data_IF_212907828019
#
_entry.id   IF_212907828019
#
_cell.length_a   1.000
_cell.length_b   1.000
_cell.length_c   1.000
_cell.angle_alpha   90.00
_cell.angle_beta   90.00
_cell.angle_gamma   90.00
#
_symmetry.space_group_name_H-M   'P 1'
#
loop_
_entity.id
_entity.type
_entity.pdbx_description
1 polymer ?
#
# COMPACT_ATOMS: atom_id res chain seq x y z
N UNK A 1 -10.26 2.39 -19.28
CA UNK A 1 -8.96 2.21 -17.89
C UNK A 1 -9.46 3.88 -17.65
N UNK A 2 -9.59 3.62 -16.20
CA UNK A 2 -9.89 4.97 -15.74
C UNK A 2 -8.12 5.52 -15.34
N UNK A 3 -7.75 6.55 -16.08
CA UNK A 3 -6.72 7.26 -16.15
C UNK A 3 -7.09 8.50 -14.65
N UNK A 4 -5.79 7.91 -13.33
CA UNK A 4 -6.18 8.87 -12.44
C UNK A 4 -4.46 8.83 -12.01
N UNK A 5 -4.58 10.36 -11.81
CA UNK A 5 -3.06 10.25 -11.15
C UNK A 5 -2.60 9.86 -10.03
N UNK A 6 -1.00 9.41 -9.92
CA UNK A 6 -0.51 8.79 -9.07
C UNK A 6 0.33 10.00 -8.77
N UNK A 7 0.70 10.19 -7.20
CA UNK A 7 1.21 11.25 -6.78
C UNK A 7 2.66 10.24 -6.02
N UNK A 8 3.88 10.40 -6.77
CA UNK A 8 5.06 9.72 -6.34
C UNK A 8 5.80 10.26 -4.90
N UNK A 9 6.00 9.85 -3.99
CA UNK A 9 6.87 10.77 -3.20
C UNK A 9 8.15 11.37 -3.80
N UNK A 10 8.76 12.69 -3.72
CA UNK A 10 10.31 12.88 -4.42
C UNK A 10 11.27 11.66 -3.81
N UNK A 11 11.51 10.74 -2.94
CA UNK A 11 12.13 10.27 -2.16
C UNK A 11 12.16 8.69 -3.81
N UNK A 12 11.17 8.53 -3.88
CA UNK A 12 10.57 7.25 -4.94
C UNK A 12 11.04 7.82 -5.81
N UNK A 13 10.46 8.78 -6.22
CA UNK A 13 10.64 9.00 -7.69
C UNK A 13 12.37 9.42 -8.06
N UNK A 14 13.17 9.93 -7.55
CA UNK A 14 14.37 10.16 -7.53
C UNK A 14 15.07 8.58 -7.53
N UNK A 15 14.54 7.63 -6.66
CA UNK A 15 15.67 6.37 -6.84
C UNK A 15 15.05 5.52 -7.92
N UNK A 16 13.75 5.80 -8.54
CA UNK A 16 13.33 5.31 -9.88
C UNK A 16 14.24 5.96 -11.53
N UNK A 17 14.56 7.13 -10.91
CA UNK A 17 15.36 7.61 -12.14
C UNK A 17 16.96 7.16 -12.30
N UNK A 18 17.41 7.33 -10.93
CA UNK A 18 18.32 6.98 -10.77
C UNK A 18 18.91 5.06 -10.85
N UNK A 19 17.71 4.50 -10.80
CA UNK A 19 18.02 2.64 -10.86
C UNK A 19 18.09 2.27 -9.46
N UNK A 20 17.73 3.00 -8.41
CA UNK A 20 17.80 2.58 -7.13
C UNK A 20 16.83 1.77 -7.19
N UNK A 21 16.97 0.49 -6.46
CA UNK A 21 16.39 -0.97 -6.10
C UNK A 21 14.82 0.24 -5.33
N UNK A 22 13.78 0.01 -5.39
CA UNK A 22 12.58 0.30 -4.82
C UNK A 22 11.51 -1.34 -4.59
N UNK A 23 11.24 -1.30 -3.02
CA UNK A 23 10.44 -1.68 -2.74
C UNK A 23 9.08 -1.45 -2.43
N UNK A 24 7.69 -1.97 -2.88
CA UNK A 24 6.60 -1.17 -2.95
C UNK A 24 6.23 -2.15 -1.49
N UNK A 25 5.12 -1.60 -0.75
CA UNK A 25 4.56 -2.22 0.84
C UNK A 25 3.06 -1.70 0.31
N UNK A 26 2.19 -2.71 0.67
CA UNK A 26 0.88 -2.15 0.91
C UNK A 26 0.53 -1.60 2.64
N UNK A 27 -0.74 -0.82 2.59
CA UNK A 27 -0.81 -0.15 3.71
C UNK A 27 -2.03 -0.61 4.75
N UNK A 28 -2.39 -1.41 4.05
CA UNK A 28 -3.75 -2.49 5.43
C UNK A 28 -3.23 -3.16 6.19
N UNK A 29 -1.86 -3.34 6.38
CA UNK A 29 -1.54 -4.26 7.19
C UNK A 29 -0.84 -3.15 8.36
N UNK A 30 -0.59 -2.07 8.34
CA UNK A 30 -0.19 -0.69 9.20
C UNK A 30 -1.11 -0.38 9.71
N UNK A 31 -2.48 -0.21 8.79
CA UNK A 31 -3.83 0.24 9.31
C UNK A 31 -4.23 -0.42 10.63
N UNK A 32 -5.24 0.32 10.93
CA UNK A 32 -6.22 -0.40 12.26
C UNK A 32 -7.09 -1.96 11.28
N UNK A 33 -6.88 -1.73 10.33
CA UNK A 33 -7.52 -3.20 9.68
C UNK A 33 -6.55 -4.10 10.28
N UNK A 34 -5.39 -4.08 9.99
CA UNK A 34 -4.14 -4.92 10.52
C UNK A 34 -3.87 -5.24 11.68
N UNK A 35 -2.74 -4.48 11.90
CA UNK A 35 -1.73 -4.73 13.30
C UNK A 35 -2.38 -4.19 14.28
N UNK A 36 -2.47 -4.36 15.60
CA UNK A 36 -2.70 -3.48 16.73
C UNK A 36 -1.88 -2.03 16.37
N UNK A 37 -2.40 -0.88 17.10
CA UNK A 37 -1.28 0.07 18.08
C UNK A 37 -1.25 -0.63 19.04
N UNK A 38 -0.08 0.07 19.40
CA UNK A 38 0.96 0.59 18.55
C UNK A 38 1.76 -0.27 17.77
N UNK A 39 1.65 -1.72 17.83
CA UNK A 39 2.42 -2.80 17.05
C UNK A 39 2.51 -2.43 15.54
N UNK A 40 0.85 -2.03 14.95
CA UNK A 40 1.17 -1.21 13.38
C UNK A 40 2.40 -0.30 13.09
N UNK A 41 2.47 0.86 13.70
CA UNK A 41 3.81 1.98 13.48
C UNK A 41 5.16 1.31 13.99
N UNK A 42 5.33 0.60 14.91
CA UNK A 42 6.55 -0.42 15.05
C UNK A 42 6.84 -1.11 14.25
N UNK A 43 5.96 -2.15 13.33
CA UNK A 43 5.98 -2.72 11.89
C UNK A 43 6.56 -1.94 11.05
N UNK A 44 5.79 -0.80 10.74
CA UNK A 44 6.16 -0.12 9.69
C UNK A 44 7.34 0.27 9.81
N UNK A 45 8.08 1.21 11.10
CA UNK A 45 9.07 1.71 11.16
C UNK A 45 10.11 0.33 11.12
N UNK A 46 9.89 -0.81 11.40
CA UNK A 46 11.09 -1.97 11.27
C UNK A 46 11.15 -2.56 9.97
N UNK A 47 10.21 -2.32 8.89
CA UNK A 47 10.02 -3.28 8.02
C UNK A 47 10.74 -2.03 6.75
N UNK A 48 10.04 -0.51 6.75
CA UNK A 48 10.89 0.79 6.52
C UNK A 48 12.74 0.13 6.51
N UNK A 49 13.07 0.44 7.85
CA UNK A 49 14.14 0.09 7.92
C UNK A 49 15.17 -0.99 7.62
N UNK A 50 14.66 -2.32 7.68
CA UNK A 50 15.16 -3.02 7.13
C UNK A 50 15.28 -3.29 5.62
N UNK A 51 14.33 -2.32 4.99
CA UNK A 51 14.63 -2.25 3.24
C UNK A 51 15.78 -1.54 3.01
N UNK A 52 15.91 -0.51 4.14
CA UNK A 52 16.79 0.59 3.38
C UNK A 52 18.09 0.04 4.09
N UNK A 53 18.48 -0.79 5.22
CA UNK A 53 19.73 -1.45 5.34
C UNK A 53 20.03 -2.49 4.45
N UNK A 54 19.22 -2.55 3.65
CA UNK A 54 19.41 -2.76 1.40
C UNK A 54 20.05 -2.42 0.71
N UNK A 55 20.15 -0.82 0.98
CA UNK A 55 20.21 -0.14 0.13
C UNK A 55 19.14 0.02 -1.09
N UNK A 56 17.68 -0.11 -0.51
CA UNK A 56 16.79 0.15 -1.48
C UNK A 56 15.71 0.91 -0.35
N UNK A 57 14.88 1.22 -1.29
CA UNK A 57 13.83 2.91 -0.82
C UNK A 57 12.68 1.82 -0.87
N UNK A 58 11.83 1.93 0.62
CA UNK A 58 10.53 1.72 0.75
C UNK A 58 9.35 2.71 0.14
N UNK A 59 8.55 1.98 -0.75
CA UNK A 59 7.45 2.47 -1.43
C UNK A 59 6.28 1.92 -0.80
N UNK A 60 5.63 2.96 0.09
CA UNK A 60 4.35 2.42 0.83
C UNK A 60 3.23 2.40 -0.23
N UNK A 61 2.15 2.45 -0.01
CA UNK A 61 1.34 3.08 -1.22
C UNK A 61 -0.25 3.04 -0.24
N UNK A 62 -0.85 3.80 -0.76
CA UNK A 62 -2.35 4.46 0.20
C UNK A 62 -2.85 5.27 -1.03
N UNK A 63 -4.31 5.42 -0.22
CA UNK A 63 -5.26 6.83 -0.84
C UNK A 63 -5.60 7.50 0.28
N UNK A 64 -4.84 8.77 -0.08
CA UNK A 64 -4.74 10.13 0.98
C UNK A 64 -5.72 10.87 0.41
N UNK A 65 -6.94 11.41 0.86
CA UNK A 65 -7.92 12.43 0.50
C UNK A 65 -8.38 12.28 -1.08
N UNK A 66 -8.49 11.26 -1.59
CA UNK A 66 -8.73 10.81 -2.63
C UNK A 66 -7.53 10.96 -3.86
N UNK A 67 -6.42 10.67 -3.22
CA UNK A 67 -5.15 10.63 -4.12
C UNK A 67 -4.59 9.54 -3.70
N UNK A 68 -4.06 8.77 -4.86
CA UNK A 68 -3.57 7.24 -5.28
C UNK A 68 -1.77 7.75 -4.80
N UNK A 69 -1.15 6.74 -3.92
CA UNK A 69 0.27 7.50 -3.48
C UNK A 69 1.24 6.22 -3.85
N UNK A 70 1.95 6.69 -3.94
CA UNK A 70 3.31 5.22 -3.95
C UNK A 70 4.26 5.83 -3.08
N UNK A 71 4.96 5.71 -2.10
CA UNK A 71 5.79 6.71 -1.26
C UNK A 71 5.06 7.13 -0.69
N UNK A 72 4.62 7.07 0.94
CA UNK A 72 4.41 8.01 1.99
C UNK A 72 5.40 8.40 3.27
N UNK A 73 4.70 9.68 2.92
CA UNK A 73 6.31 10.42 3.70
C UNK A 73 6.35 10.10 5.22
N UNK A 74 7.12 10.05 6.46
CA UNK A 74 7.03 9.71 7.40
C UNK A 74 6.50 10.53 8.24
N UNK A 75 6.22 11.91 8.10
CA UNK A 75 4.82 12.80 8.56
C UNK A 75 3.49 12.28 8.04
N UNK A 76 3.19 11.27 7.65
CA UNK A 76 2.17 10.91 6.82
C UNK A 76 2.03 9.42 7.83
N UNK A 77 2.82 9.37 7.92
CA UNK A 77 2.38 7.72 9.08
C UNK A 77 1.72 7.07 9.86
N UNK A 78 1.02 8.36 10.85
CA UNK A 78 0.07 8.36 11.57
C UNK A 78 -0.95 8.32 10.94
N UNK A 79 -1.46 9.00 10.29
CA UNK A 79 -2.58 8.81 8.94
C UNK A 79 -2.55 7.58 8.26
N UNK A 80 -1.92 6.55 8.08
CA UNK A 80 -1.98 5.53 7.47
C UNK A 80 -2.27 4.26 8.41
N UNK A 81 -1.35 4.20 9.67
CA UNK A 81 -1.37 3.46 10.92
C UNK A 81 -2.89 3.78 11.96
N UNK A 82 -3.85 4.62 11.24
CA UNK A 82 -4.97 5.55 11.94
C UNK A 82 -6.19 4.62 10.84
N UNK A 83 -7.08 4.61 11.26
CA UNK A 83 -8.74 4.55 10.79
C UNK A 83 -8.43 5.00 9.31
N UNK A 84 -8.49 3.78 8.57
CA UNK A 84 -8.65 3.53 7.37
C UNK A 84 -10.11 3.05 6.62
N UNK A 85 -10.26 3.01 5.17
CA UNK A 85 -11.04 2.11 4.25
C UNK A 85 -10.67 1.49 3.37
N UNK A 86 -10.72 0.06 3.47
CA UNK A 86 -10.14 -1.18 2.64
C UNK A 86 -9.78 -0.91 1.43
N UNK A 87 -8.81 -0.84 0.48
CA UNK A 87 -9.04 -0.01 -0.67
C UNK A 87 -8.44 -1.32 -1.74
N UNK A 88 -9.20 -2.52 -2.15
CA UNK A 88 -8.38 -3.41 -3.17
C UNK A 88 -8.91 -2.62 -4.75
N UNK A 89 -8.23 -3.29 -5.70
CA UNK A 89 -8.09 -2.71 -6.72
C UNK A 89 -9.39 -2.37 -7.64
N UNK A 90 -10.36 -2.91 -7.28
CA UNK A 90 -11.61 -2.88 -7.82
C UNK A 90 -12.36 -1.18 -7.25
N UNK A 91 -11.58 -1.15 -5.79
CA UNK A 91 -12.09 -0.06 -5.14
C UNK A 91 -11.22 1.35 -4.83
N UNK A 92 -10.28 0.98 -6.03
CA UNK A 92 -9.23 2.51 -6.09
C UNK A 92 -9.87 3.75 -6.61
N UNK A 93 -10.73 3.07 -8.22
CA UNK A 93 -11.20 4.79 -8.69
C UNK A 93 -12.65 5.13 -7.99
N UNK A 94 -13.11 4.45 -7.10
CA UNK A 94 -14.20 4.66 -6.09
C UNK A 94 -13.82 5.54 -4.87
N UNK A 95 -12.62 4.88 -4.37
CA UNK A 95 -11.74 5.64 -3.64
C UNK A 95 -11.17 7.19 -3.54
N UNK A 96 -10.92 7.35 -5.11
CA UNK A 96 -10.42 8.57 -5.64
C UNK A 96 -11.61 9.60 -5.64
N UNK A 97 -12.15 8.71 -6.33
CA UNK A 97 -13.69 9.45 -6.99
C UNK A 97 -14.35 10.58 -5.71
N UNK A 98 -15.00 9.20 -4.28
CA UNK A 98 -15.03 9.88 -3.51
C UNK A 98 -14.24 11.04 -2.33
N UNK A 99 -12.96 11.07 -2.58
CA UNK A 99 -12.06 11.43 -2.08
C UNK A 99 -11.76 10.64 -0.63
N UNK A 100 -11.53 9.52 -0.64
CA UNK A 100 -11.64 8.91 0.78
C UNK A 100 -10.31 9.79 1.58
N UNK A 101 -10.94 9.80 2.97
CA UNK A 101 -9.41 10.55 3.75
C UNK A 101 -7.92 9.73 4.08
N UNK A 102 -8.65 8.25 4.01
CA UNK A 102 -7.53 7.30 4.58
C UNK A 102 -8.23 5.85 3.72
N UNK A 103 -7.35 5.27 2.54
CA UNK A 103 -7.67 4.24 2.07
C UNK A 103 -6.63 2.99 2.00
N UNK A 104 -6.68 2.34 3.00
CA UNK A 104 -5.86 1.29 2.84
C UNK A 104 -5.66 0.02 1.73
N UNK A 105 -4.37 0.55 1.28
CA UNK A 105 -3.93 -0.66 0.17
C UNK A 105 -3.94 -1.61 0.46
N UNK A 106 -4.75 -3.09 -0.52
CA UNK A 106 -4.31 -4.35 -0.23
C UNK A 106 -3.42 -4.86 -1.22
N UNK A 107 -2.96 -6.01 -1.28
CA UNK A 107 -2.13 -6.65 -1.99
C UNK A 107 -2.27 -6.35 -3.60
N UNK A 108 -3.47 -6.40 -4.20
CA UNK A 108 -4.13 -6.07 -5.23
C UNK A 108 -3.75 -4.71 -5.84
N UNK A 109 -4.15 -4.16 -5.26
CA UNK A 109 -4.06 -1.91 -5.50
C UNK A 109 -2.65 -1.84 -5.24
N UNK A 110 -2.21 -2.40 -4.27
CA UNK A 110 -0.63 -1.90 -3.97
C UNK A 110 0.21 -2.71 -5.07
N UNK A 111 0.03 -3.57 -5.51
CA UNK A 111 0.55 -4.19 -6.90
C UNK A 111 0.15 -3.20 -8.03
N UNK A 112 -1.34 -3.09 -8.56
CA UNK A 112 -1.19 -1.90 -9.71
C UNK A 112 -1.10 -0.71 -9.90
N UNK A 113 -1.07 -0.35 -8.74
CA UNK A 113 0.27 0.98 -8.39
C UNK A 113 1.61 1.00 -8.51
N UNK A 114 2.30 0.06 -7.99
CA UNK A 114 3.41 -0.29 -8.06
C UNK A 114 4.01 -0.25 -9.42
N UNK A 115 3.23 -1.35 -10.13
CA UNK A 115 3.67 -1.38 -11.56
C UNK A 115 3.46 -0.52 -12.58
N UNK A 116 2.11 0.31 -12.37
CA UNK A 116 2.45 2.14 -13.05
C UNK A 116 3.34 2.61 -13.07
N UNK A 117 4.11 2.61 -11.80
CA UNK A 117 5.07 3.19 -11.66
C UNK A 117 6.40 2.99 -11.77
N UNK A 118 6.26 1.40 -12.20
CA UNK A 118 7.49 1.01 -12.72
C UNK A 118 8.00 0.33 -11.56
N UNK A 119 7.80 0.39 -10.22
CA UNK A 119 8.10 -0.61 -9.22
C UNK A 119 8.00 -2.03 -9.47
N UNK A 120 9.56 -3.16 -9.35
CA UNK A 120 9.19 -4.43 -9.76
C UNK A 120 9.43 -5.35 -8.49
N UNK A 121 9.30 -4.81 -7.44
CA UNK A 121 9.36 -5.24 -6.28
C UNK A 121 8.27 -5.51 -4.98
N UNK A 122 7.84 -6.25 -4.35
CA UNK A 122 6.78 -5.91 -3.55
C UNK A 122 6.66 -6.82 -2.58
N UNK A 123 6.43 -6.30 -1.03
CA UNK A 123 7.06 -7.28 0.18
C UNK A 123 5.45 -7.31 0.65
N UNK A 124 4.64 -7.80 1.30
CA UNK A 124 3.72 -8.31 1.72
C UNK A 124 4.17 -9.33 2.88
N UNK A 125 3.33 -9.24 4.15
CA UNK A 125 2.86 -10.01 5.10
C UNK A 125 2.08 -11.54 4.90
N UNK A 126 1.64 -11.20 3.69
CA UNK A 126 0.78 -12.69 3.10
C UNK A 126 0.30 -12.61 1.84
N UNK A 127 -0.18 -13.27 0.60
CA UNK A 127 -0.79 -13.40 -0.30
C UNK A 127 -1.84 -14.19 0.26
N UNK A 128 -2.92 -13.81 -0.59
CA UNK A 128 -4.12 -14.90 -0.52
C UNK A 128 -4.92 -14.89 0.89
N UNK A 129 -6.41 -15.71 0.85
CA UNK A 129 -6.88 -15.85 2.09
C UNK A 129 -8.26 -15.08 1.93
N UNK A 130 -9.08 -16.03 2.32
CA UNK A 130 -10.49 -15.68 2.23
C UNK A 130 -10.95 -14.89 3.91
N UNK A 131 -11.73 -14.13 4.22
CA UNK A 131 -12.30 -13.92 5.48
C UNK A 131 -13.50 -14.93 5.00
N UNK A 132 -13.80 -15.82 6.22
CA UNK A 132 -15.00 -16.13 6.26
C UNK A 132 -16.62 -15.06 6.27
N UNK A 133 -16.73 -13.99 6.66
CA UNK A 133 -17.80 -13.62 6.91
C UNK A 133 -17.85 -12.30 5.77
N UNK A 134 -16.38 -12.39 4.41
CA UNK A 134 -16.48 -11.86 3.29
C UNK A 134 -16.65 -12.31 2.07
N UNK A 135 -17.95 -13.48 2.12
CA UNK A 135 -17.89 -14.21 0.86
C UNK A 135 -18.39 -13.54 -0.24
N UNK A 136 -19.01 -12.26 -0.34
CA UNK A 136 -19.19 -11.81 -1.55
C UNK A 136 -18.19 -10.70 -1.73
N UNK A 137 -17.17 -10.88 -1.36
CA UNK A 137 -15.60 -10.58 -1.66
C UNK A 137 -14.61 -11.20 -2.19
N UNK A 138 -14.88 -12.32 -2.60
CA UNK A 138 -13.64 -13.25 -3.20
C UNK A 138 -13.13 -12.60 -4.19
N UNK A 139 -12.22 -12.38 -3.85
CA UNK A 139 -11.03 -11.52 -4.84
C UNK A 139 -10.15 -12.14 -5.89
N UNK A 140 -9.96 -13.92 -5.25
CA UNK A 140 -8.75 -14.74 -5.01
C UNK A 140 -9.27 -15.83 -4.96
N UNK A 141 -9.10 -17.12 -6.03
CA UNK A 141 -9.14 -18.41 -5.59
C UNK A 141 -8.51 -18.95 -4.51
N UNK A 142 -8.92 -19.22 -3.47
CA UNK A 142 -7.58 -20.37 -2.46
C UNK A 142 -7.13 -21.07 -3.30
N UNK A 143 -5.93 -21.12 -2.91
CA UNK A 143 -4.87 -22.62 -3.22
C UNK A 143 -5.81 -23.83 -2.23
N UNK A 144 -5.67 -24.71 -2.64
CA UNK A 144 -5.88 -25.72 -1.71
C UNK A 144 -4.17 -26.22 -0.87
N UNK A 145 -4.26 -26.12 0.03
CA UNK A 145 -2.53 -26.92 0.33
C UNK A 145 -2.93 -28.32 0.35
#
# INVERSE_FOLDING_TARGET
>A
MTDYQIRISDEVGQALLQGQPVVALESTIFSHLGLPSPSNLEALTRWTSAIRSFNAVPAITAVLDGVARVGIDQADWPLICGPAKKVGERELGLAIAQRWAVGATTVSSSLLLAARVGIRVFSTGGIGGVHRLSLIHISEPTRPY
#
